data_IF_431849790673
#
_entry.id   IF_431849790673
#
_cell.length_a   1.000
_cell.length_b   1.000
_cell.length_c   1.000
_cell.angle_alpha   90.00
_cell.angle_beta   90.00
_cell.angle_gamma   90.00
#
_symmetry.space_group_name_H-M   'P 1'
#
loop_
_entity.id
_entity.type
_entity.pdbx_description
1 polymer ?
#
# COMPACT_ATOMS: atom_id res chain seq x y z
N UNK A 1 1.76 -10.26 -4.51
CA UNK A 1 0.57 -10.82 -5.01
C UNK A 1 0.71 -10.11 -6.72
N UNK A 2 0.28 -10.78 -7.63
CA UNK A 2 0.02 -10.09 -8.88
C UNK A 2 -1.46 -9.35 -9.12
N UNK A 3 -1.29 -8.37 -9.78
CA UNK A 3 -2.84 -8.01 -10.29
C UNK A 3 -3.65 -8.56 -10.28
N UNK A 4 -3.84 -9.63 -11.26
CA UNK A 4 -4.87 -10.85 -11.52
C UNK A 4 -4.91 -11.63 -10.42
N UNK A 5 -3.96 -12.04 -9.39
CA UNK A 5 -4.70 -12.88 -8.26
C UNK A 5 -5.50 -11.80 -7.41
N UNK A 6 -5.66 -10.51 -7.61
CA UNK A 6 -6.11 -9.54 -6.11
C UNK A 6 -7.68 -9.16 -7.23
N UNK A 7 -7.93 -9.77 -8.43
CA UNK A 7 -9.32 -10.11 -8.95
C UNK A 7 -10.03 -11.80 -8.19
N UNK A 8 -9.18 -12.55 -8.30
CA UNK A 8 -9.58 -13.99 -7.69
C UNK A 8 -9.86 -14.30 -6.16
N UNK A 9 -8.75 -13.49 -5.39
CA UNK A 9 -9.05 -13.38 -3.85
C UNK A 9 -10.11 -12.73 -3.26
N UNK A 10 -11.44 -12.86 -3.19
CA UNK A 10 -12.60 -12.17 -1.96
C UNK A 10 -11.64 -11.63 -0.43
N UNK A 11 -10.78 -10.76 0.05
CA UNK A 11 -10.63 -10.36 0.70
C UNK A 11 -11.67 -8.91 1.23
N UNK A 12 -12.02 -8.76 2.31
CA UNK A 12 -12.62 -7.50 2.72
C UNK A 12 -12.13 -6.46 3.00
N UNK A 13 -11.26 -6.04 2.18
CA UNK A 13 -10.23 -4.97 2.02
C UNK A 13 -9.97 -4.72 0.35
N UNK A 14 -10.63 -4.77 -0.43
CA UNK A 14 -10.34 -4.36 -1.19
C UNK A 14 -10.32 -2.70 -1.90
N UNK A 15 -9.06 -2.50 -2.83
CA UNK A 15 -8.73 -1.10 -3.03
C UNK A 15 -10.30 -0.88 -3.99
N UNK A 16 -10.83 -0.01 -4.00
CA UNK A 16 -12.09 0.61 -4.35
C UNK A 16 -12.23 0.65 -5.98
N UNK A 17 -10.70 0.56 -6.47
CA UNK A 17 -10.39 0.61 -8.01
C UNK A 17 -10.66 -1.11 -8.18
N UNK A 18 -10.33 -1.81 -7.60
CA UNK A 18 -10.27 -3.46 -7.89
C UNK A 18 -12.04 -3.44 -7.37
N UNK A 19 -12.65 -3.19 -6.73
CA UNK A 19 -14.23 -3.65 -6.48
C UNK A 19 -15.16 -2.81 -8.03
N UNK A 20 -14.65 -2.12 -8.56
CA UNK A 20 -14.80 -1.39 -9.88
C UNK A 20 -15.14 -1.95 -10.76
N UNK A 21 -13.61 -2.74 -10.68
CA UNK A 21 -13.43 -3.38 -11.86
C UNK A 21 -14.19 -4.72 -11.62
N UNK A 22 -14.33 -5.52 -10.50
CA UNK A 22 -15.07 -6.72 -10.47
C UNK A 22 -16.68 -6.71 -10.69
N UNK A 23 -17.21 -5.39 -10.10
CA UNK A 23 -18.03 -5.05 -10.41
C UNK A 23 -18.76 -5.03 -12.06
N UNK A 24 -17.88 -4.41 -12.86
CA UNK A 24 -18.14 -4.50 -14.03
C UNK A 24 -18.00 -5.42 -14.87
N UNK A 25 -16.74 -6.45 -14.57
CA UNK A 25 -16.48 -7.86 -14.95
C UNK A 25 -17.81 -8.45 -14.69
N UNK A 26 -18.66 -8.29 -13.57
CA UNK A 26 -19.74 -9.70 -13.36
C UNK A 26 -20.64 -8.86 -14.28
N UNK A 27 -21.11 -7.62 -14.33
CA UNK A 27 -22.55 -6.62 -15.32
C UNK A 27 -21.71 -7.49 -16.67
N UNK A 28 -21.01 -8.02 -17.12
CA UNK A 28 -20.30 -8.25 -18.75
C UNK A 28 -20.68 -9.51 -18.37
N UNK A 29 -20.68 -10.25 -17.87
CA UNK A 29 -20.64 -11.57 -17.75
C UNK A 29 -22.06 -12.13 -17.98
N UNK A 30 -23.04 -11.32 -16.88
CA UNK A 30 -24.12 -11.60 -16.58
C UNK A 30 -24.87 -11.27 -17.83
N UNK A 31 -24.01 -10.28 -19.18
CA UNK A 31 -25.10 -10.22 -20.76
C UNK A 31 -24.08 -11.04 -21.49
N UNK A 32 -23.43 -11.99 -21.36
CA UNK A 32 -22.76 -12.91 -21.78
C UNK A 32 -21.81 -12.93 -22.36
N UNK A 33 -21.10 -11.89 -22.41
CA UNK A 33 -19.95 -11.64 -22.65
C UNK A 33 -18.59 -12.54 -21.98
N UNK A 34 -17.87 -13.14 -22.91
CA UNK A 34 -16.75 -14.16 -22.57
C UNK A 34 -15.66 -13.00 -22.65
N UNK A 35 -14.71 -12.98 -21.28
CA UNK A 35 -13.67 -12.04 -21.05
C UNK A 35 -12.46 -13.05 -20.94
N UNK A 36 -11.66 -12.76 -21.60
CA UNK A 36 -10.15 -13.27 -21.63
C UNK A 36 -9.14 -12.29 -21.31
N UNK A 37 -8.78 -12.77 -20.12
CA UNK A 37 -7.04 -11.98 -19.65
C UNK A 37 -5.71 -12.27 -20.55
N UNK A 38 -5.21 -11.67 -21.20
CA UNK A 38 -3.65 -11.99 -21.89
C UNK A 38 -3.25 -11.09 -20.55
N UNK A 39 -1.73 -11.85 -20.40
CA UNK A 39 -0.59 -11.66 -19.54
C UNK A 39 0.17 -11.09 -20.81
N UNK A 40 0.99 -9.63 -20.94
CA UNK A 40 2.33 -9.50 -21.42
C UNK A 40 2.92 -8.95 -20.44
N UNK A 41 4.20 -9.99 -21.07
CA UNK A 41 5.78 -9.30 -20.41
C UNK A 41 5.86 -8.34 -19.87
N UNK A 42 6.13 -7.02 -18.90
CA UNK A 42 6.73 -5.81 -18.51
C UNK A 42 8.08 -5.92 -19.08
N UNK A 43 8.65 -5.69 -20.41
CA UNK A 43 10.18 -5.14 -21.02
C UNK A 43 9.94 -3.68 -21.33
N UNK A 44 10.43 -3.28 -20.43
CA UNK A 44 11.05 -1.56 -21.14
C UNK A 44 11.61 -1.91 -22.44
N UNK A 45 10.88 -0.86 -23.29
CA UNK A 45 11.80 -0.49 -24.70
C UNK A 45 11.46 -1.49 -25.93
N UNK A 46 9.96 -2.15 -25.43
CA UNK A 46 8.87 -2.51 -26.59
C UNK A 46 8.06 -0.99 -27.17
N UNK A 47 8.19 -0.28 -27.91
CA UNK A 47 7.51 -0.02 -28.66
C UNK A 47 5.99 0.39 -28.65
N UNK A 48 5.31 -0.47 -28.92
CA UNK A 48 4.35 -0.82 -28.60
C UNK A 48 3.62 -0.40 -27.19
N UNK A 49 4.25 -1.43 -26.02
CA UNK A 49 3.85 -0.61 -24.55
C UNK A 49 4.07 0.49 -24.05
N UNK A 50 5.49 0.64 -24.51
CA UNK A 50 6.25 2.42 -24.08
C UNK A 50 4.48 3.53 -24.69
N UNK A 51 3.89 3.29 -25.73
CA UNK A 51 2.87 3.92 -26.66
C UNK A 51 1.62 3.57 -25.77
N UNK A 52 1.26 2.30 -25.62
CA UNK A 52 0.23 2.71 -24.54
C UNK A 52 0.44 2.65 -22.97
N UNK A 53 1.41 3.09 -22.89
CA UNK A 53 1.90 3.90 -21.52
C UNK A 53 2.19 5.05 -21.35
N UNK A 54 2.23 5.68 -22.40
CA UNK A 54 2.45 7.51 -22.40
C UNK A 54 0.97 7.56 -22.94
N UNK A 55 0.33 6.89 -23.70
CA UNK A 55 -1.41 7.70 -23.70
C UNK A 55 -2.21 7.44 -22.60
N UNK A 56 -2.08 6.22 -22.40
CA UNK A 56 -3.10 5.75 -20.68
C UNK A 56 -2.20 7.15 -19.29
N UNK A 57 -0.92 7.69 -19.79
CA UNK A 57 -0.42 8.32 -19.06
C UNK A 57 -0.92 9.98 -19.37
N UNK A 58 -0.84 10.56 -20.66
CA UNK A 58 -1.82 11.45 -21.07
C UNK A 58 -3.00 11.91 -20.61
N UNK A 59 -3.41 10.19 -20.73
CA UNK A 59 -4.98 10.45 -20.22
C UNK A 59 -5.19 10.36 -18.63
N UNK A 60 -4.30 10.24 -17.65
CA UNK A 60 -4.60 10.29 -16.52
C UNK A 60 -4.95 11.33 -15.78
N UNK A 61 -5.75 12.10 -14.98
CA UNK A 61 -6.29 12.90 -14.19
C UNK A 61 -5.34 12.76 -12.61
N UNK A 62 -4.80 13.55 -12.26
CA UNK A 62 -4.29 13.58 -11.24
C UNK A 62 -5.03 13.70 -9.79
N UNK A 63 -6.11 13.91 -9.90
CA UNK A 63 -6.92 14.69 -8.90
C UNK A 63 -8.35 13.61 -8.66
N UNK A 64 -8.47 12.90 -9.66
CA UNK A 64 -9.86 11.78 -9.20
C UNK A 64 -9.54 10.61 -8.95
N UNK A 65 -8.42 10.42 -7.83
CA UNK A 65 -7.95 8.63 -7.20
C UNK A 65 -8.46 8.44 -6.13
N UNK A 66 -10.05 7.81 -5.73
CA UNK A 66 -9.70 7.65 -4.53
C UNK A 66 -8.68 7.00 -3.87
N UNK A 67 -8.38 7.22 -3.07
CA UNK A 67 -7.42 6.80 -1.76
C UNK A 67 -7.68 5.94 -0.95
N UNK A 68 -7.56 4.70 -0.87
CA UNK A 68 -7.64 3.65 -0.53
C UNK A 68 -7.62 4.23 1.31
N UNK A 69 -8.63 3.48 1.79
CA UNK A 69 -8.73 3.79 3.69
C UNK A 69 -7.68 3.43 4.22
N UNK A 70 -7.18 2.10 4.01
CA UNK A 70 -5.98 1.52 4.19
C UNK A 70 -4.50 2.62 4.06
N UNK A 71 -4.52 3.05 2.58
CA UNK A 71 -3.73 4.08 2.53
C UNK A 71 -3.99 5.56 3.27
N UNK A 72 -4.29 5.97 3.52
CA UNK A 72 -4.85 7.21 4.21
C UNK A 72 -4.95 6.62 5.72
N UNK A 73 -4.59 5.74 6.28
CA UNK A 73 -4.47 5.45 7.92
C UNK A 73 -3.40 5.18 7.55
N UNK A 74 -2.63 4.42 6.92
CA UNK A 74 -0.84 4.35 6.96
C UNK A 74 -0.22 5.64 7.01
N UNK A 75 -0.33 6.33 5.87
CA UNK A 75 -0.11 7.78 5.81
C UNK A 75 -0.74 8.64 7.09
N UNK A 76 -1.64 8.67 7.84
CA UNK A 76 -2.16 9.36 8.76
C UNK A 76 -1.22 8.78 10.23
N UNK A 77 -1.33 7.04 10.09
CA UNK A 77 -0.16 6.69 11.23
C UNK A 77 1.23 7.33 11.19
N UNK A 78 2.08 7.14 9.83
CA UNK A 78 3.67 7.42 9.50
C UNK A 78 3.77 8.90 10.20
N UNK A 79 2.53 9.76 9.75
CA UNK A 79 2.63 11.20 10.17
C UNK A 79 2.28 11.64 11.55
N UNK A 80 1.92 10.66 12.19
CA UNK A 80 1.72 10.94 13.50
C UNK A 80 2.71 10.15 14.16
N UNK A 81 3.45 9.74 13.84
CA UNK A 81 4.80 8.98 14.57
C UNK A 81 5.93 9.54 13.97
N UNK A 82 6.07 10.40 12.89
CA UNK A 82 6.96 11.14 12.58
C UNK A 82 6.74 12.55 13.41
N UNK A 83 5.62 13.44 13.75
CA UNK A 83 5.72 14.32 14.80
C UNK A 83 6.00 13.92 15.91
N UNK A 84 5.72 12.71 16.41
CA UNK A 84 6.21 12.18 17.87
C UNK A 84 7.49 12.15 18.20
N UNK A 85 7.95 11.73 16.63
CA UNK A 85 9.50 11.23 17.09
C UNK A 85 10.48 12.81 16.68
N UNK A 86 10.10 13.60 15.83
CA UNK A 86 10.65 15.02 15.46
C UNK A 86 10.42 15.67 17.19
N UNK A 87 9.41 15.22 17.57
CA UNK A 87 8.70 16.03 19.17
C UNK A 87 9.98 15.85 20.09
N UNK A 88 9.97 14.26 20.45
CA UNK A 88 11.16 13.56 21.36
C UNK A 88 12.47 14.13 20.92
N UNK A 89 12.74 14.02 19.72
CA UNK A 89 13.93 14.49 19.23
C UNK A 89 14.44 15.99 19.77
N UNK A 90 13.58 16.49 20.16
CA UNK A 90 13.96 17.64 21.07
C UNK A 90 13.60 17.86 22.29
N UNK A 91 13.92 16.53 22.79
CA UNK A 91 13.84 16.37 24.35
C UNK A 91 15.34 16.10 24.70
N UNK A 92 16.23 17.11 24.39
CA UNK A 92 17.73 16.35 24.47
C UNK A 92 18.22 16.59 26.13
N UNK A 93 17.23 16.68 26.75
CA UNK A 93 18.14 17.58 28.43
C UNK A 93 17.31 16.00 28.84
N UNK A 94 16.48 15.44 28.29
CA UNK A 94 15.71 14.56 28.90
C UNK A 94 16.49 12.94 29.46
N UNK A 95 16.79 12.44 30.29
CA UNK A 95 17.44 11.18 30.44
C UNK A 95 16.74 10.04 30.01
N UNK A 96 16.17 9.85 30.00
CA UNK A 96 15.47 8.58 28.42
C UNK A 96 15.70 8.94 27.74
N UNK A 97 15.65 9.96 26.92
CA UNK A 97 15.95 10.14 25.67
C UNK A 97 17.13 9.81 25.43
N UNK A 98 17.95 9.84 26.13
CA UNK A 98 19.30 9.60 25.67
C UNK A 98 19.55 8.44 26.13
N UNK A 99 18.91 7.49 26.37
CA UNK A 99 18.81 5.78 26.65
C UNK A 99 18.47 5.49 26.05
N UNK A 100 16.87 6.43 25.25
CA UNK A 100 16.34 5.78 23.99
C UNK A 100 15.62 6.69 22.77
N UNK A 101 16.51 7.27 22.17
CA UNK A 101 16.25 8.27 21.00
C UNK A 101 15.45 7.90 20.57
N UNK A 102 14.62 6.63 20.38
CA UNK A 102 12.90 6.38 19.75
C UNK A 102 12.45 6.34 19.89
N UNK A 103 10.79 6.78 18.91
CA UNK A 103 9.74 6.53 20.01
C UNK A 103 8.92 5.03 20.00
N UNK A 104 9.53 4.35 18.83
CA UNK A 104 9.42 3.29 18.21
C UNK A 104 9.67 2.24 19.77
N UNK A 105 8.99 0.35 19.32
CA UNK A 105 9.32 -0.14 20.33
C UNK A 105 10.45 -0.34 20.90
N UNK A 106 11.10 -0.62 22.53
CA UNK A 106 12.64 -1.48 22.44
C UNK A 106 12.52 -2.63 21.91
N UNK A 107 14.12 -2.70 21.68
CA UNK A 107 14.07 -4.06 20.83
C UNK A 107 13.94 -5.14 21.96
N UNK A 108 12.91 -6.11 21.34
CA UNK A 108 13.23 -7.54 22.95
C UNK A 108 14.50 -7.52 23.21
N UNK A 109 14.50 -7.27 24.43
CA UNK A 109 15.65 -8.08 25.01
C UNK A 109 15.85 -9.69 25.14
N UNK A 110 16.56 -10.48 24.66
CA UNK A 110 16.30 -11.76 24.99
C UNK A 110 16.24 -11.65 26.13
N UNK A 111 14.89 -12.36 27.17
CA UNK A 111 14.77 -13.02 28.29
C UNK A 111 16.33 -13.31 28.43
N UNK A 112 17.03 -12.83 29.84
CA UNK A 112 17.68 -13.80 29.81
C UNK A 112 17.12 -14.95 31.13
N UNK A 113 17.82 -15.86 30.83
CA UNK A 113 17.75 -17.37 31.40
C UNK A 113 17.36 -17.10 32.85
N UNK A 114 17.83 -15.93 33.67
CA UNK A 114 18.07 -15.45 35.11
C UNK A 114 17.19 -14.82 35.53
N UNK A 115 16.06 -14.58 34.75
CA UNK A 115 15.22 -13.39 35.15
C UNK A 115 14.15 -14.52 35.25
N UNK A 116 13.37 -15.46 35.09
CA UNK A 116 12.53 -16.37 35.21
C UNK A 116 13.09 -17.31 36.48
N UNK A 117 12.38 -16.81 37.52
CA UNK A 117 12.32 -17.47 38.77
C UNK A 117 10.90 -18.10 38.92
#
# INVERSE_FOLDING_TARGET
MSSLESLHFLTERRPPTVMKILILLRKLERKGFEIIFSWEPGHVGILGNEQIDNAARSMSDPMQRPVCYQDLKTFTQNYIHRVWQETWDQQILNKLHNIHPSTSHWAALPVRKHDVR
#
